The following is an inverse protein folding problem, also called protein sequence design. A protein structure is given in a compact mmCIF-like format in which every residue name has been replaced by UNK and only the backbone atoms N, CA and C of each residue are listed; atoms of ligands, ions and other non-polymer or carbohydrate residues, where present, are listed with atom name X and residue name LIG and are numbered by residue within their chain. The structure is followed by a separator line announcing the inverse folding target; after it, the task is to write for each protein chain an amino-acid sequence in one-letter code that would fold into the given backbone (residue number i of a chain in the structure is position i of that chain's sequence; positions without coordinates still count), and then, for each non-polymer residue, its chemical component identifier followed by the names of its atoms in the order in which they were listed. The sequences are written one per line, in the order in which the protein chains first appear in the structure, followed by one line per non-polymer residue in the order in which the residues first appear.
data_IF_141008926822
#
_entry.id   IF_141008926822
#
_cell.length_a   1.000
_cell.length_b   1.000
_cell.length_c   1.000
_cell.angle_alpha   90.00
_cell.angle_beta   90.00
_cell.angle_gamma   90.00
#
_symmetry.space_group_name_H-M   'P 1'
#
loop_
_entity.id
_entity.type
_entity.pdbx_description
1 polymer ?
#
# COMPACT_ATOMS: atom_id res chain seq x y z
N UNK A 1 3.25 -7.57 9.59
CA UNK A 1 2.03 -7.48 9.30
C UNK A 1 1.69 -8.40 8.22
N UNK A 2 1.14 -8.98 7.24
CA UNK A 2 0.80 -9.88 6.65
C UNK A 2 0.09 -11.51 7.38
N UNK A 3 0.70 -12.59 6.55
CA UNK A 3 0.86 -13.87 6.83
C UNK A 3 2.01 -14.50 6.85
N UNK A 4 2.42 -15.46 6.89
CA UNK A 4 3.33 -16.25 6.96
C UNK A 4 4.24 -16.46 5.58
N UNK A 5 5.45 -15.80 5.35
CA UNK A 5 6.55 -16.30 4.32
C UNK A 5 6.95 -17.34 4.16
N UNK A 6 6.62 -18.48 3.34
CA UNK A 6 6.87 -19.31 3.22
C UNK A 6 5.81 -20.46 1.56
N UNK A 7 5.99 -21.52 1.46
CA UNK A 7 4.88 -22.46 0.59
C UNK A 7 4.09 -21.99 0.90
N UNK A 8 3.21 -22.35 0.09
CA UNK A 8 1.48 -22.06 0.68
C UNK A 8 0.73 -23.06 1.17
N UNK A 9 1.54 -24.31 1.12
CA UNK A 9 0.74 -25.62 1.66
C UNK A 9 1.55 -25.55 3.64
N UNK A 10 2.45 -24.61 3.38
CA UNK A 10 2.99 -24.81 5.18
C UNK A 10 2.58 -23.78 5.58
N UNK A 11 2.04 -22.35 5.53
CA UNK A 11 1.55 -21.08 5.86
C UNK A 11 0.74 -21.45 7.31
N UNK A 12 -0.07 -22.95 7.00
CA UNK A 12 -1.19 -22.82 8.30
C UNK A 12 0.18 -23.59 9.57
N UNK A 13 0.96 -24.26 8.89
CA UNK A 13 1.77 -25.36 10.07
C UNK A 13 2.60 -24.07 10.78
N UNK A 14 3.30 -23.25 9.88
CA UNK A 14 3.80 -22.07 10.44
C UNK A 14 3.46 -20.96 11.07
N UNK A 15 1.91 -20.45 10.83
CA UNK A 15 1.46 -19.65 11.58
C UNK A 15 1.08 -20.82 12.80
N UNK A 16 0.73 -21.54 13.18
CA UNK A 16 0.62 -22.36 14.24
C UNK A 16 1.64 -22.55 14.87
N UNK A 17 3.18 -23.00 14.83
CA UNK A 17 4.30 -22.21 15.54
C UNK A 17 4.57 -21.44 15.96
N UNK A 18 3.95 -19.88 15.24
CA UNK A 18 4.43 -19.09 15.80
C UNK A 18 3.14 -18.69 16.65
N UNK A 19 1.89 -18.96 16.64
CA UNK A 19 1.27 -18.93 17.78
C UNK A 19 1.10 -19.43 18.97
N UNK A 20 1.75 -20.85 18.97
CA UNK A 20 2.62 -21.32 20.44
C UNK A 20 3.71 -20.52 20.85
N UNK A 21 4.10 -20.23 19.86
CA UNK A 21 5.40 -19.26 20.35
C UNK A 21 5.07 -18.07 21.18
N UNK A 22 4.26 -17.44 20.67
CA UNK A 22 3.58 -16.26 21.01
C UNK A 22 2.99 -16.44 22.34
N UNK A 23 1.71 -17.45 22.55
CA UNK A 23 1.48 -18.14 23.66
C UNK A 23 1.94 -18.12 24.62
N UNK A 24 3.50 -19.38 24.64
CA UNK A 24 4.25 -19.39 25.83
C UNK A 24 4.70 -17.35 25.83
N UNK A 25 4.58 -16.60 25.24
CA UNK A 25 5.36 -15.30 25.67
C UNK A 25 4.13 -14.20 26.38
N UNK A 26 3.00 -15.32 26.43
CA UNK A 26 1.05 -14.75 26.92
C UNK A 26 1.18 -13.37 25.68
N UNK A 27 1.65 -13.24 24.27
CA UNK A 27 1.45 -12.54 24.09
C UNK A 27 0.47 -12.93 22.66
N UNK A 28 -1.11 -12.04 22.55
CA UNK A 28 -2.28 -12.36 21.46
C UNK A 28 -1.64 -11.91 19.95
N UNK A 29 -2.02 -12.55 19.05
CA UNK A 29 -1.54 -12.44 17.66
C UNK A 29 -2.84 -11.51 16.95
N UNK A 30 -2.66 -10.79 16.17
CA UNK A 30 -3.55 -10.38 15.21
C UNK A 30 -2.51 -10.21 13.80
N UNK A 31 -3.44 -11.00 12.70
CA UNK A 31 -2.59 -11.11 11.47
C UNK A 31 -3.25 -9.77 11.01
N UNK A 32 -2.68 -8.70 10.39
CA UNK A 32 -3.31 -7.84 9.54
C UNK A 32 -2.55 -7.72 8.19
N UNK A 33 -3.43 -7.48 6.69
CA UNK A 33 -3.10 -7.35 5.49
C UNK A 33 -2.90 -8.40 4.94
N UNK A 34 -4.00 -10.09 5.67
CA UNK A 34 -3.61 -11.28 4.80
C UNK A 34 -4.29 -11.51 3.64
N UNK A 35 -3.92 -12.16 2.41
CA UNK A 35 -4.90 -12.51 1.73
C UNK A 35 -5.75 -13.15 1.50
N UNK A 36 -6.77 -13.15 0.76
CA UNK A 36 -8.02 -14.13 0.69
C UNK A 36 -7.82 -15.70 1.10
N UNK A 37 -7.28 -16.26 0.30
CA UNK A 37 -6.79 -17.56 0.29
C UNK A 37 -6.25 -18.34 1.83
N UNK A 38 -5.52 -16.92 2.51
CA UNK A 38 -4.99 -17.62 4.04
C UNK A 38 -6.19 -17.40 4.75
N UNK A 39 -6.64 -15.97 4.62
CA UNK A 39 -7.54 -15.74 5.54
C UNK A 39 -8.89 -17.33 5.88
N UNK A 40 -9.40 -17.66 4.82
CA UNK A 40 -10.05 -18.29 4.78
C UNK A 40 -9.65 -19.94 5.09
N UNK A 41 -8.73 -20.55 4.92
CA UNK A 41 -7.74 -21.36 5.23
C UNK A 41 -7.10 -21.47 7.19
N UNK A 42 -6.72 -20.25 7.50
CA UNK A 42 -6.85 -19.91 8.48
C UNK A 42 -8.38 -19.77 10.01
N UNK A 43 -9.79 -19.47 9.39
CA UNK A 43 -10.49 -19.72 9.51
C UNK A 43 -10.97 -20.53 10.20
N UNK A 44 -11.19 -20.68 11.84
CA UNK A 44 -11.20 -22.38 12.54
C UNK A 44 -9.90 -22.73 13.12
N UNK A 45 -8.91 -22.57 12.09
CA UNK A 45 -7.80 -23.58 12.27
C UNK A 45 -6.57 -22.98 13.08
N UNK A 46 -6.86 -21.82 13.18
CA UNK A 46 -5.64 -20.98 13.51
C UNK A 46 -6.02 -19.72 14.51
N UNK A 47 -7.39 -19.00 13.96
CA UNK A 47 -8.47 -17.55 14.05
C UNK A 47 -9.49 -18.08 14.22
N UNK A 48 -10.19 -17.62 15.16
CA UNK A 48 -12.04 -17.41 14.90
C UNK A 48 -12.62 -16.41 14.15
N UNK A 49 -11.76 -15.23 13.97
CA UNK A 49 -12.66 -14.62 13.63
C UNK A 49 -12.00 -13.78 12.15
N UNK A 50 -12.29 -13.38 11.02
CA UNK A 50 -11.71 -13.00 9.70
C UNK A 50 -12.79 -11.75 9.50
N UNK A 51 -12.62 -10.64 9.42
CA UNK A 51 -12.75 -9.14 8.64
C UNK A 51 -12.16 -8.64 7.59
N UNK A 52 -12.97 -8.24 6.31
CA UNK A 52 -12.18 -7.85 5.19
C UNK A 52 -12.30 -6.59 5.41
N UNK A 53 -10.83 -5.69 5.64
CA UNK A 53 -10.88 -4.21 5.69
C UNK A 53 -10.65 -3.73 4.99
N UNK A 54 -9.68 -3.99 3.69
CA UNK A 54 -9.12 -3.38 3.01
C UNK A 54 -8.95 -4.00 1.61
N UNK A 55 -8.83 -3.38 0.06
CA UNK A 55 -8.41 -4.11 -1.17
C UNK A 55 -6.47 -3.86 -1.29
N UNK A 56 -6.14 -4.76 -1.74
CA UNK A 56 -4.74 -4.13 -2.48
C UNK A 56 -5.52 -4.31 -3.71
N UNK A 57 -4.82 -3.00 -4.52
CA UNK A 57 -5.09 -2.39 -5.50
C UNK A 57 -3.91 -3.41 -6.28
N UNK A 58 -4.31 -3.76 -7.08
CA UNK A 58 -3.07 -4.81 -8.02
C UNK A 58 -3.31 -4.19 -9.87
N UNK A 59 -2.64 -4.30 -10.24
CA UNK A 59 -2.34 -4.05 -12.11
C UNK A 59 -2.18 -4.59 -12.85
N UNK A 60 -2.51 -5.05 -13.85
CA UNK A 60 -1.49 -5.82 -15.15
C UNK A 60 -1.00 -4.56 -16.03
N UNK A 61 0.48 -4.08 -16.21
CA UNK A 61 1.18 -3.20 -16.48
C UNK A 61 1.05 -3.66 -18.42
N UNK A 62 0.80 -4.67 -18.68
CA UNK A 62 0.54 -5.00 -20.37
C UNK A 62 -0.67 -4.10 -20.76
N UNK A 63 -1.74 -4.10 -19.55
CA UNK A 63 -2.67 -3.29 -20.13
C UNK A 63 -2.44 -1.64 -19.97
N UNK A 64 -2.75 -0.99 -20.54
CA UNK A 64 -2.34 0.58 -20.67
C UNK A 64 -3.56 1.43 -20.29
N UNK A 65 -3.38 1.78 -19.01
CA UNK A 65 -4.16 2.96 -18.57
C UNK A 65 -4.71 4.02 -19.18
N UNK A 66 -4.15 4.64 -19.76
CA UNK A 66 -4.27 5.60 -20.87
C UNK A 66 -5.27 5.05 -21.90
N UNK A 67 -5.48 3.95 -22.57
CA UNK A 67 -6.26 3.69 -23.59
C UNK A 67 -7.89 3.90 -23.17
N UNK A 68 -8.66 4.05 -24.35
CA UNK A 68 -10.22 4.43 -24.33
C UNK A 68 -10.60 5.21 -22.97
N UNK A 69 -12.13 5.20 -22.94
CA UNK A 69 -12.35 6.51 -22.53
C UNK A 69 -12.25 6.82 -21.14
N UNK A 70 -12.12 5.71 -20.24
CA UNK A 70 -11.61 5.50 -18.96
C UNK A 70 -10.38 6.49 -18.53
N UNK A 71 -9.79 6.26 -19.82
CA UNK A 71 -7.70 6.42 -19.50
C UNK A 71 -7.91 8.62 -19.50
N UNK A 72 -9.14 9.02 -20.27
CA UNK A 72 -9.30 10.16 -20.67
C UNK A 72 -8.55 11.51 -19.81
N UNK A 73 -9.09 11.02 -18.22
CA UNK A 73 -8.70 12.12 -17.19
C UNK A 73 -7.08 11.71 -17.09
N UNK A 74 -6.63 10.49 -16.92
CA UNK A 74 -5.13 9.92 -16.85
C UNK A 74 -4.44 10.69 -18.00
N UNK A 75 -4.19 10.45 -19.25
CA UNK A 75 -4.07 11.18 -20.26
C UNK A 75 -3.82 12.59 -20.37
N UNK A 76 -5.25 13.40 -19.90
CA UNK A 76 -4.98 14.89 -19.52
C UNK A 76 -3.86 15.16 -18.73
N UNK A 77 -4.01 14.52 -17.35
CA UNK A 77 -2.95 14.97 -16.37
C UNK A 77 -1.30 14.64 -17.06
N UNK A 78 -0.71 13.48 -17.63
CA UNK A 78 -0.04 13.07 -17.93
C UNK A 78 0.65 14.25 -19.27
N UNK A 79 -0.46 14.52 -20.43
CA UNK A 79 0.00 15.39 -21.06
C UNK A 79 0.01 16.70 -20.48
N UNK A 80 -0.39 17.48 -19.44
CA UNK A 80 -0.22 18.78 -18.88
C UNK A 80 1.34 18.67 -18.46
N UNK A 81 1.30 17.51 -17.62
CA UNK A 81 2.98 17.05 -16.91
C UNK A 81 4.04 17.40 -18.28
N UNK A 82 3.68 16.80 -19.10
CA UNK A 82 4.76 16.65 -19.98
C UNK A 82 5.08 18.15 -20.85
N UNK A 83 3.74 18.73 -21.12
CA UNK A 83 3.77 20.01 -21.59
C UNK A 83 4.32 21.24 -20.23
N UNK A 84 4.31 21.22 -19.75
CA UNK A 84 5.37 21.47 -18.55
C UNK A 84 6.30 21.14 -18.30
N UNK A 85 7.05 20.92 -19.13
CA UNK A 85 8.15 20.31 -19.58
C UNK A 85 8.79 19.06 -18.33
N UNK A 86 8.14 18.73 -17.77
CA UNK A 86 8.96 17.46 -16.82
C UNK A 86 9.35 16.24 -17.62
N UNK A 87 10.61 15.97 -17.36
CA UNK A 87 11.36 15.01 -17.82
C UNK A 87 11.56 13.86 -16.44
N UNK A 88 11.11 12.50 -16.60
CA UNK A 88 11.20 11.60 -16.11
C UNK A 88 12.63 10.74 -16.24
N UNK A 89 13.34 10.24 -15.28
CA UNK A 89 14.44 9.33 -15.32
C UNK A 89 14.23 8.23 -14.13
N UNK A 90 15.38 7.28 -14.38
CA UNK A 90 15.72 6.07 -13.78
C UNK A 90 17.05 6.04 -12.94
N UNK A 91 17.25 5.92 -11.55
CA UNK A 91 17.72 6.19 -11.08
C UNK A 91 19.12 4.74 -11.23
N UNK A 92 19.81 4.70 -11.64
CA UNK A 92 20.78 3.47 -12.29
C UNK A 92 22.01 2.77 -10.86
N UNK A 93 23.21 4.05 -11.31
CA UNK A 93 24.30 4.28 -11.16
C UNK A 93 24.88 5.06 -9.39
N UNK A 94 25.17 4.78 -8.73
CA UNK A 94 25.29 4.98 -7.50
C UNK A 94 25.76 6.49 -7.73
N UNK A 95 25.03 7.88 -7.06
CA UNK A 95 25.18 8.85 -7.27
C UNK A 95 24.85 9.86 -5.30
N UNK A 96 25.86 10.12 -4.65
CA UNK A 96 25.53 10.31 -3.56
C UNK A 96 24.88 11.96 -3.34
N UNK A 97 25.30 12.81 -4.31
CA UNK A 97 24.81 13.79 -4.61
C UNK A 97 23.03 13.95 -5.14
N UNK A 98 22.88 12.90 -6.01
CA UNK A 98 21.73 12.60 -6.34
C UNK A 98 20.81 12.26 -5.73
N UNK A 99 20.98 11.20 -4.78
CA UNK A 99 20.71 10.48 -3.64
C UNK A 99 20.32 11.59 -2.66
N UNK A 100 20.66 12.45 -1.76
CA UNK A 100 20.44 13.98 -0.60
C UNK A 100 19.64 14.26 -1.37
N UNK A 101 19.56 14.71 -2.56
CA UNK A 101 18.42 15.83 -3.87
C UNK A 101 17.12 15.09 -3.48
N UNK A 102 17.25 13.15 -3.80
CA UNK A 102 16.26 12.28 -4.07
C UNK A 102 15.26 12.19 -1.93
N UNK A 103 16.31 12.09 -1.57
CA UNK A 103 15.90 12.25 0.08
C UNK A 103 15.20 14.14 0.62
N UNK A 104 15.86 14.49 -0.09
CA UNK A 104 15.11 16.14 0.11
C UNK A 104 13.83 16.33 -0.18
N UNK A 105 13.28 15.51 -1.50
CA UNK A 105 11.77 15.58 -2.02
C UNK A 105 11.19 14.81 -1.16
N UNK A 106 11.58 13.93 -0.09
CA UNK A 106 10.83 12.96 0.77
C UNK A 106 10.80 14.07 2.57
N UNK A 107 11.81 14.66 2.57
CA UNK A 107 11.61 15.37 3.50
C UNK A 107 10.50 17.12 3.21
N UNK A 108 10.83 17.31 2.20
CA UNK A 108 9.76 18.45 1.46
C UNK A 108 8.03 17.94 1.31
N UNK A 109 8.25 16.83 0.90
CA UNK A 109 6.87 15.97 0.87
C UNK A 109 6.36 15.89 2.27
N UNK A 110 7.15 15.47 3.42
CA UNK A 110 6.47 15.56 4.91
C UNK A 110 6.34 16.37 5.33
N UNK A 111 6.48 17.29 5.16
CA UNK A 111 6.15 18.89 5.39
C UNK A 111 5.20 19.42 5.10
N UNK A 112 5.08 19.23 4.22
CA UNK A 112 3.87 19.42 2.86
C UNK A 112 2.18 18.95 3.56
N UNK A 113 2.59 17.82 4.15
CA UNK A 113 1.50 16.87 4.32
C UNK A 113 0.82 17.22 5.69
N UNK A 114 -0.91 18.04 5.89
CA UNK A 114 -1.41 18.16 7.21
C UNK A 114 -1.86 16.84 7.29
N UNK A 115 -2.33 17.03 8.55
CA UNK A 115 -2.85 15.82 9.71
C UNK A 115 -1.92 14.52 10.09
N UNK A 116 -2.74 13.54 10.67
CA UNK A 116 -1.99 12.26 10.97
C UNK A 116 -1.64 11.72 9.60
N UNK A 117 -0.34 10.53 9.90
CA UNK A 117 0.61 10.31 8.84
C UNK A 117 0.22 8.85 8.82
N UNK A 118 -0.77 8.16 8.59
CA UNK A 118 -1.57 6.63 8.63
C UNK A 118 -0.55 5.57 7.37
N UNK A 119 -0.14 4.47 7.41
CA UNK A 119 0.88 3.94 7.56
C UNK A 119 1.87 4.29 6.82
N UNK A 120 2.88 5.21 7.36
CA UNK A 120 4.16 5.60 6.58
C UNK A 120 4.93 4.74 8.13
N UNK A 121 6.15 4.12 7.24
CA UNK A 121 6.92 3.63 7.46
C UNK A 121 7.77 5.14 7.56
N UNK A 122 9.08 5.68 8.45
CA UNK A 122 9.70 6.50 8.01
C UNK A 122 10.19 6.54 6.23
N UNK A 123 10.28 7.82 5.89
CA UNK A 123 10.63 7.91 4.08
C UNK A 123 11.73 7.48 4.31
N UNK A 124 12.42 6.73 3.66
CA UNK A 124 13.62 5.55 3.91
C UNK A 124 13.70 5.10 2.78
N UNK A 125 14.58 6.05 1.62
CA UNK A 125 14.22 5.44 0.27
C UNK A 125 16.01 4.45 0.31
N UNK A 126 16.95 4.98 0.99
CA UNK A 126 18.29 4.17 0.16
C UNK A 126 18.79 2.96 1.79
N UNK A 127 18.09 3.00 2.41
CA UNK A 127 18.75 1.97 3.49
C UNK A 127 19.03 0.86 2.97
N UNK A 128 18.29 0.01 1.93
CA UNK A 128 18.23 -1.55 2.03
C UNK A 128 17.93 -0.91 0.21
N UNK A 129 18.77 -1.58 -0.25
CA UNK A 129 18.79 -1.24 -2.22
C UNK A 129 18.28 -2.29 -2.88
N UNK A 130 18.49 -3.33 -2.14
CA UNK A 130 18.34 -4.67 -2.78
C UNK A 130 16.73 -4.77 -3.48
N UNK A 131 16.95 -5.54 -4.57
CA UNK A 131 15.06 -5.50 -5.11
C UNK A 131 14.38 -3.62 -5.10
N UNK A 132 15.06 -2.94 -4.96
CA UNK A 132 14.66 -1.51 -5.47
C UNK A 132 14.86 -0.78 -6.46
N UNK A 133 13.87 -0.03 -6.80
CA UNK A 133 14.17 0.55 -8.06
C UNK A 133 13.02 2.12 -8.16
N UNK A 134 14.56 3.27 -8.03
CA UNK A 134 13.96 5.08 -8.06
C UNK A 134 13.70 5.32 -9.36
N UNK A 135 12.35 5.86 -9.66
CA UNK A 135 12.33 6.79 -10.34
C UNK A 135 11.47 8.12 -10.25
N UNK A 136 12.90 9.13 -10.94
CA UNK A 136 12.05 10.82 -10.10
C UNK A 136 12.04 11.55 -11.52
N UNK A 137 11.10 12.82 -11.31
CA UNK A 137 11.00 13.92 -11.91
C UNK A 137 11.79 15.31 -11.88
N UNK A 138 12.37 15.78 -13.10
CA UNK A 138 12.56 16.51 -13.21
C UNK A 138 12.05 17.77 -13.81
N UNK A 139 12.28 18.89 -13.27
CA UNK A 139 11.33 20.25 -13.77
C UNK A 139 12.23 21.23 -13.33
N UNK A 140 12.48 22.02 -14.87
CA UNK A 140 13.61 23.23 -14.75
C UNK A 140 14.74 22.96 -13.18
N UNK A 141 15.50 21.97 -13.32
CA UNK A 141 16.63 21.37 -13.54
C UNK A 141 16.49 21.30 -11.78
N UNK A 142 15.46 20.88 -11.32
CA UNK A 142 14.85 20.41 -9.71
C UNK A 142 14.41 19.12 -9.74
N UNK A 143 14.63 18.47 -9.05
CA UNK A 143 13.76 17.13 -8.59
C UNK A 143 12.91 17.32 -8.09
N UNK A 144 11.43 17.52 -8.36
CA UNK A 144 10.16 17.42 -8.21
C UNK A 144 9.66 16.15 -7.68
N UNK A 145 9.65 14.96 -7.89
CA UNK A 145 9.09 13.58 -7.43
C UNK A 145 10.15 12.68 -7.50
N UNK A 146 9.68 11.65 -6.71
CA UNK A 146 9.91 10.54 -6.85
C UNK A 146 9.13 9.36 -6.78
N UNK A 147 9.22 7.98 -6.97
CA UNK A 147 8.25 7.17 -6.99
C UNK A 147 9.39 5.93 -6.78
N UNK A 148 8.95 5.34 -5.72
CA UNK A 148 9.95 3.72 -5.39
C UNK A 148 9.14 2.97 -5.48
N UNK A 149 10.09 1.76 -6.80
CA UNK A 149 9.32 0.53 -6.65
C UNK A 149 10.00 -0.78 -5.91
N UNK A 150 9.31 -1.62 -5.20
CA UNK A 150 10.14 -2.92 -4.22
C UNK A 150 9.69 -4.08 -5.23
N UNK A 151 10.54 -4.71 -5.29
CA UNK A 151 10.06 -6.27 -6.22
C UNK A 151 9.86 -7.19 -5.22
N UNK A 152 8.43 -7.92 -5.78
CA UNK A 152 8.07 -9.06 -5.06
C UNK A 152 8.39 -10.37 -6.17
N UNK A 153 9.22 -11.09 -5.47
CA UNK A 153 9.84 -12.34 -6.30
C UNK A 153 8.92 -13.56 -6.06
N UNK A 154 8.03 -13.22 -5.29
CA UNK A 154 7.20 -14.40 -5.00
C UNK A 154 6.08 -14.13 -6.52
N UNK A 155 5.88 -12.93 -6.72
CA UNK A 155 4.69 -12.91 -7.72
C UNK A 155 5.40 -12.64 -9.27
N UNK A 156 6.68 -12.42 -8.92
CA UNK A 156 7.59 -11.82 -10.48
C UNK A 156 6.93 -10.39 -10.53
N UNK A 157 7.28 -9.61 -9.91
CA UNK A 157 6.76 -8.10 -10.07
C UNK A 157 6.97 -7.26 -8.79
N UNK A 158 6.27 -6.32 -9.39
CA UNK A 158 6.75 -4.82 -7.83
C UNK A 158 5.15 -4.01 -7.28
N UNK A 159 5.61 -3.58 -6.12
CA UNK A 159 5.09 -3.19 -5.34
C UNK A 159 5.36 -1.35 -5.46
N UNK A 160 4.55 -0.66 -6.21
CA UNK A 160 4.80 0.68 -5.89
C UNK A 160 4.21 1.39 -4.57
N UNK A 161 5.76 1.36 -3.97
CA UNK A 161 5.66 1.74 -2.39
C UNK A 161 5.32 3.21 -1.81
N UNK A 162 5.62 3.90 -3.06
CA UNK A 162 6.00 5.20 -2.83
C UNK A 162 5.87 6.29 -3.65
N UNK A 163 5.21 7.37 -3.61
CA UNK A 163 5.42 8.71 -4.57
C UNK A 163 5.20 9.64 -3.83
N UNK A 164 6.24 10.24 -4.44
CA UNK A 164 6.39 11.71 -3.06
C UNK A 164 6.81 12.51 -4.23
N UNK A 165 6.00 13.79 -3.88
CA UNK A 165 6.43 15.07 -4.88
C UNK A 165 6.26 16.31 -3.93
N UNK A 166 7.05 16.93 -4.32
CA UNK A 166 7.20 18.39 -3.60
C UNK A 166 5.61 19.02 -3.81
N UNK A 167 5.64 20.25 -2.94
CA UNK A 167 4.52 20.45 -2.76
C UNK A 167 3.54 21.78 -3.91
N UNK A 168 4.73 22.57 -4.13
CA UNK A 168 4.82 23.14 -5.57
C UNK A 168 5.14 22.56 -6.83
N UNK A 169 4.86 20.85 -6.98
CA UNK A 169 5.06 20.28 -8.06
C UNK A 169 3.87 20.44 -9.23
N UNK A 170 4.39 20.50 -10.59
CA UNK A 170 3.48 20.88 -11.19
C UNK A 170 2.60 19.63 -11.44
N UNK A 171 1.02 20.16 -11.82
CA UNK A 171 -0.32 19.18 -11.46
C UNK A 171 0.05 18.20 -12.79
N UNK A 172 -0.09 16.90 -12.41
CA UNK A 172 -0.13 15.99 -13.01
C UNK A 172 1.31 15.14 -13.13
N UNK A 173 2.51 15.46 -12.18
CA UNK A 173 3.77 15.02 -11.95
C UNK A 173 3.67 13.82 -11.33
N UNK A 174 2.57 13.31 -10.27
CA UNK A 174 2.14 11.60 -9.82
C UNK A 174 1.82 11.17 -10.90
N UNK A 175 1.24 11.34 -11.67
CA UNK A 175 0.14 10.57 -12.96
C UNK A 175 1.23 10.29 -13.75
N UNK A 176 2.46 11.47 -14.36
CA UNK A 176 3.38 11.25 -14.76
C UNK A 176 4.24 10.13 -14.60
N UNK A 177 4.82 10.20 -13.14
CA UNK A 177 5.62 9.00 -12.93
C UNK A 177 4.80 7.78 -12.39
N UNK A 178 3.91 7.51 -11.99
CA UNK A 178 3.40 6.54 -12.08
C UNK A 178 2.83 5.99 -13.45
N UNK A 179 2.59 6.49 -14.75
CA UNK A 179 2.70 6.30 -16.02
C UNK A 179 3.58 5.59 -16.55
N UNK A 180 4.93 6.81 -16.61
CA UNK A 180 6.47 6.01 -16.33
C UNK A 180 7.06 4.61 -15.90
N UNK A 181 6.67 4.56 -14.89
CA UNK A 181 6.88 3.09 -14.08
C UNK A 181 5.88 2.60 -14.76
N UNK A 182 4.48 1.95 -15.16
CA UNK A 182 4.28 1.22 -16.11
C UNK A 182 4.18 1.04 -16.99
N UNK A 183 4.60 1.98 -18.01
CA UNK A 183 5.44 1.80 -18.88
C UNK A 183 6.54 1.26 -19.01
N UNK A 184 7.75 1.32 -18.12
CA UNK A 184 8.77 0.46 -18.06
C UNK A 184 8.90 -0.85 -18.04
N UNK A 185 7.57 -1.04 -16.80
CA UNK A 185 7.36 -2.54 -15.83
C UNK A 185 7.18 -3.09 -17.46
N UNK A 186 6.15 -2.13 -18.44
CA UNK A 186 5.61 -2.86 -19.71
C UNK A 186 6.60 -3.59 -20.47
N UNK A 187 7.39 -2.75 -20.72
CA UNK A 187 8.55 -3.03 -21.54
C UNK A 187 9.63 -3.87 -21.38
N UNK A 188 9.61 -4.46 -19.50
CA UNK A 188 10.25 -5.13 -19.57
C UNK A 188 9.13 -6.87 -19.35
N UNK A 189 7.84 -6.75 -19.85
CA UNK A 189 6.95 -8.03 -19.67
C UNK A 189 6.04 -8.12 -18.38
N UNK A 190 6.74 -6.98 -17.36
CA UNK A 190 5.97 -7.81 -15.97
C UNK A 190 4.35 -7.49 -16.62
N UNK A 191 4.09 -8.67 -15.29
CA UNK A 191 2.40 -8.32 -15.35
C UNK A 191 1.59 -8.65 -14.42
N UNK A 192 2.49 -8.11 -13.36
CA UNK A 192 2.13 -7.84 -12.33
C UNK A 192 2.60 -6.70 -11.12
N UNK A 193 1.97 -5.49 -10.79
CA UNK A 193 2.46 -4.55 -10.13
C UNK A 193 1.12 -4.13 -8.96
N UNK A 194 1.48 -4.27 -7.61
CA UNK A 194 0.54 -3.87 -6.85
C UNK A 194 0.73 -2.30 -6.34
N UNK A 195 -0.14 -1.48 -5.87
CA UNK A 195 -0.04 0.01 -5.78
C UNK A 195 -0.54 0.04 -4.04
N UNK A 196 -0.43 -1.26 -3.43
CA UNK A 196 -0.45 -1.56 -1.54
C UNK A 196 -2.44 -1.06 -1.68
N UNK A 197 -1.80 -1.35 -0.06
CA UNK A 197 -3.04 -1.23 0.79
C UNK A 197 -4.14 -0.33 0.51
N UNK A 198 -5.65 -0.52 0.02
CA UNK A 198 -6.56 0.47 0.18
C UNK A 198 -7.75 0.49 1.23
N UNK A 199 -8.04 1.38 1.98
CA UNK A 199 -9.17 0.88 3.05
C UNK A 199 -10.51 0.97 2.19
N UNK A 200 -11.23 0.04 2.16
CA UNK A 200 -12.64 0.46 1.70
C UNK A 200 -13.91 1.03 2.23
N UNK A 201 -14.64 1.25 1.39
CA UNK A 201 -15.86 2.36 1.61
C UNK A 201 -15.99 1.23 2.91
N UNK A 202 -16.73 0.44 3.20
CA UNK A 202 -17.47 -0.36 4.27
C UNK A 202 -16.13 -1.69 4.22
N UNK A 203 -16.74 -2.42 5.77
CA UNK A 203 -16.07 -3.62 5.55
C UNK A 203 -16.73 -4.65 5.00
N UNK A 204 -16.17 -5.27 4.27
CA UNK A 204 -16.47 -6.62 3.51
C UNK A 204 -17.01 -7.92 4.54
N UNK A 205 -16.13 -9.07 4.09
CA UNK A 205 -17.03 -10.36 4.72
C UNK A 205 -16.24 -9.89 5.94
N UNK A 206 -17.20 -10.29 7.33
CA UNK A 206 -17.01 -10.45 8.37
C UNK A 206 -18.02 -12.31 8.95
N UNK A 207 -16.65 -12.62 9.63
CA UNK A 207 -16.99 -14.32 9.90
C UNK A 207 -16.75 -14.53 11.15
N UNK A 208 -17.25 -15.10 12.09
CA UNK A 208 -16.41 -15.46 13.37
C UNK A 208 -16.70 -14.12 14.55
N UNK A 209 -17.21 -13.17 14.54
CA UNK A 209 -17.34 -12.19 14.90
C UNK A 209 -18.67 -12.44 15.86
N UNK A 210 -19.05 -12.23 17.53
CA UNK A 210 -20.36 -11.78 17.68
C UNK A 210 -20.52 -10.51 17.31
N UNK A 211 -22.43 -10.76 17.70
CA UNK A 211 -23.24 -9.75 16.67
C UNK A 211 -23.21 -8.44 16.95
N UNK A 212 -22.57 -8.34 18.82
CA UNK A 212 -22.17 -6.89 19.06
C UNK A 212 -20.63 -6.65 18.94
N UNK A 213 -20.06 -7.33 18.71
CA UNK A 213 -18.33 -6.82 18.44
C UNK A 213 -18.75 -6.74 16.69
N UNK A 214 -19.33 -7.20 15.80
CA UNK A 214 -19.87 -6.89 14.42
C UNK A 214 -20.00 -5.60 14.41
N UNK A 215 -20.93 -5.13 15.06
CA UNK A 215 -21.55 -4.02 15.19
C UNK A 215 -20.67 -2.94 15.68
N UNK A 216 -19.64 -3.12 16.58
CA UNK A 216 -18.39 -2.44 16.93
C UNK A 216 -17.67 -1.99 16.00
N UNK A 217 -17.40 -3.03 15.30
CA UNK A 217 -16.07 -3.57 14.60
C UNK A 217 -16.92 -2.30 13.44
N UNK A 218 -17.85 -2.10 13.20
CA UNK A 218 -18.36 -1.19 11.81
C UNK A 218 -18.38 0.29 12.48
N UNK A 219 -18.92 0.10 13.24
CA UNK A 219 -18.78 1.45 14.09
C UNK A 219 -17.57 2.14 14.14
N UNK A 220 -16.20 1.59 14.71
CA UNK A 220 -14.83 1.63 14.88
C UNK A 220 -14.76 2.10 13.34
N UNK A 221 -14.72 1.37 12.31
CA UNK A 221 -14.27 1.46 11.17
C UNK A 221 -15.15 3.12 10.29
N UNK A 222 -15.88 3.11 10.55
CA UNK A 222 -16.20 4.45 10.11
C UNK A 222 -16.32 5.62 10.88
N UNK A 223 -16.18 5.74 12.29
CA UNK A 223 -15.17 6.28 13.07
C UNK A 223 -14.18 6.65 12.37
N UNK A 224 -13.14 5.86 12.28
CA UNK A 224 -11.79 6.00 12.14
C UNK A 224 -11.95 6.89 10.64
N UNK A 225 -12.36 6.25 9.17
CA UNK A 225 -12.21 6.75 8.49
C UNK A 225 -13.06 8.12 8.39
N UNK A 226 -14.01 9.03 8.97
CA UNK A 226 -14.43 10.07 9.48
C UNK A 226 -13.21 10.91 9.77
N UNK A 227 -12.44 10.43 11.03
CA UNK A 227 -11.79 10.96 11.23
C UNK A 227 -10.12 11.03 10.66
N UNK A 228 -9.68 9.98 9.33
CA UNK A 228 -9.02 10.17 8.52
C UNK A 228 -9.34 10.00 7.67
N UNK A 229 -9.52 11.14 6.67
CA UNK A 229 -9.94 11.52 5.12
C UNK A 229 -8.52 10.70 4.19
N UNK A 230 -9.21 9.06 4.06
CA UNK A 230 -8.01 8.49 3.18
C UNK A 230 -8.27 7.77 1.81
N UNK A 231 -9.66 8.73 1.43
CA UNK A 231 -10.35 9.12 0.00
C UNK A 231 -9.61 9.26 -1.07
N UNK A 232 -8.33 10.05 -1.13
CA UNK A 232 -7.73 10.79 -1.68
C UNK A 232 -6.41 9.70 -2.44
N UNK A 233 -6.52 8.81 -1.87
CA UNK A 233 -5.33 8.14 -2.05
C UNK A 233 -5.91 7.12 -3.48
N UNK A 234 -7.81 6.52 -2.64
CA UNK A 234 -8.49 5.61 -3.70
C UNK A 234 -8.94 6.39 -4.90
N UNK A 235 -8.79 7.55 -4.90
CA UNK A 235 -9.63 8.52 -6.03
C UNK A 235 -7.72 8.59 -7.09
N UNK A 236 -7.16 9.03 -6.44
CA UNK A 236 -5.96 8.96 -7.21
C UNK A 236 -5.52 7.58 -8.20
N UNK A 237 -5.59 6.45 -7.17
CA UNK A 237 -5.85 5.35 -7.99
C UNK A 237 -6.64 4.72 -9.01
N UNK A 238 -8.09 5.11 -8.70
CA UNK A 238 -8.97 4.71 -9.56
C UNK A 238 -8.69 5.28 -11.33
N UNK A 239 -7.98 6.29 -11.22
CA UNK A 239 -7.51 6.88 -12.88
C UNK A 239 -6.43 6.32 -13.60
N UNK A 240 -5.87 4.80 -13.21
CA UNK A 240 -5.30 3.92 -13.23
C UNK A 240 -6.25 2.91 -13.61
N UNK A 241 -7.14 2.55 -12.93
CA UNK A 241 -8.59 1.68 -12.69
C UNK A 241 -7.75 0.42 -12.52
N UNK A 242 -7.09 0.51 -11.41
CA UNK A 242 -6.40 -1.11 -11.05
C UNK A 242 -8.13 -1.72 -10.46
N UNK A 243 -7.20 -3.20 -10.60
CA UNK A 243 -8.34 -4.93 -9.84
C UNK A 243 -8.24 -4.18 -8.06
N UNK A 244 -9.33 -4.92 -7.61
CA UNK A 244 -8.91 -5.03 -5.94
C UNK A 244 -8.96 -6.48 -5.60
N UNK A 245 -8.06 -7.02 -5.10
CA UNK A 245 -8.49 -8.10 -3.78
C UNK A 245 -8.96 -7.78 -2.27
N UNK A 246 -9.01 -8.07 -1.68
CA UNK A 246 -9.82 -8.16 -0.35
C UNK A 246 -8.75 -8.73 0.10
N UNK A 247 -8.48 -8.11 1.45
CA UNK A 247 -7.49 -7.97 2.37
C UNK A 247 -8.19 -8.14 3.70
N UNK A 248 -7.47 -8.78 4.36
CA UNK A 248 -8.54 -9.35 6.04
C UNK A 248 -7.09 -8.98 6.89
N UNK A 249 -8.29 -8.88 7.97
CA UNK A 249 -7.55 -8.85 9.74
C UNK A 249 -8.11 -10.08 10.31
N UNK A 250 -7.47 -10.53 10.88
CA UNK A 250 -7.52 -12.04 11.89
C UNK A 250 -7.07 -11.92 13.33
N UNK A 251 -8.21 -12.80 13.77
CA UNK A 251 -8.11 -12.30 15.50
C UNK A 251 -8.69 -13.85 15.95
N UNK A 252 -7.71 -13.96 16.64
CA UNK A 252 -7.81 -15.40 17.71
C UNK A 252 -9.40 -15.72 18.50
N UNK A 253 -10.09 -14.15 18.76
CA UNK A 253 -11.13 -14.50 19.38
C UNK A 253 -12.26 -14.07 18.77
N UNK A 254 -13.55 -14.65 19.41
CA UNK A 254 -14.94 -13.93 18.71
C UNK A 254 -15.29 -12.09 18.85
N UNK A 255 -14.45 -11.94 20.40
CA UNK A 255 -15.09 -11.00 20.94
C UNK A 255 -13.75 -10.31 20.52
N UNK A 256 -13.97 -8.71 19.94
CA UNK A 256 -13.08 -7.85 19.83
C UNK A 256 -12.93 -7.32 21.34
N UNK A 257 -11.94 -6.76 21.62
CA UNK A 257 -11.51 -5.97 22.85
C UNK A 257 -10.81 -4.64 22.35
N UNK A 258 -11.28 -3.74 23.23
CA UNK A 258 -10.58 -2.21 23.12
C UNK A 258 -8.87 -2.69 22.70
N UNK A 259 -8.12 -3.27 23.71
CA UNK A 259 -6.64 -3.43 23.16
C UNK A 259 -6.50 -4.19 22.05
N UNK A 260 -7.18 -4.68 21.65
CA UNK A 260 -7.06 -5.41 19.75
C UNK A 260 -7.06 -4.43 19.35
N UNK A 261 -8.30 -3.39 19.59
CA UNK A 261 -8.48 -2.08 18.09
C UNK A 261 -6.85 -0.86 18.69
N UNK A 262 -6.49 -0.72 19.79
CA UNK A 262 -5.47 0.02 20.37
C UNK A 262 -4.20 -0.43 19.56
N UNK A 263 -4.46 -1.91 19.22
CA UNK A 263 -3.26 -2.35 18.87
C UNK A 263 -2.80 -2.31 17.58
N UNK A 264 -4.02 -2.58 16.99
CA UNK A 264 -4.11 -2.10 15.31
C UNK A 264 -3.73 -0.77 15.30
N UNK A 265 -4.58 0.01 15.59
CA UNK A 265 -4.06 1.38 15.50
C UNK A 265 -2.42 1.62 16.05
N UNK A 266 -1.96 1.32 16.89
CA UNK A 266 -0.46 1.53 16.88
C UNK A 266 0.03 0.61 15.87
N UNK A 267 -0.38 -0.50 15.33
CA UNK A 267 0.56 -0.62 14.20
C UNK A 267 0.45 0.00 12.97
N UNK A 268 -0.79 1.00 12.73
CA UNK A 268 -0.67 1.64 11.83
C UNK A 268 -0.39 2.93 11.94
N UNK A 269 0.73 3.34 13.22
CA UNK A 269 1.22 4.36 13.45
C UNK A 269 0.53 5.65 13.87
N UNK A 270 -0.77 5.02 14.18
CA UNK A 270 -1.74 5.94 15.08
C UNK A 270 -1.94 5.86 16.75
N UNK A 271 -1.93 7.45 17.39
CA UNK A 271 -1.92 7.13 18.36
C UNK A 271 -2.86 8.00 18.70
N UNK A 272 -3.36 6.83 19.99
CA UNK A 272 -4.74 7.31 20.17
C UNK A 272 -4.98 8.31 21.68
#
# INVERSE_FOLDING_TARGET
MGEPLCEEDKKISLAKAFQEFCQQQKKPIIYITTSKSFALQAHHKIVHSIVEAADELIFNPQQDPKKGSKGRLLRGKVSQAIRFGITIHEYKEFDSSLEKRLEEVGSLWLKGRQGPQIYLAPVDLFSMRDGKRWIYAVWKDQIIGVALLHEIKARRGWLLQLILTIPDAPNGTSELLVSTCIDILRAEGCQFLSFGASLRKELGIIRGLGSFSTLLARAIYKGAKRAFPLDGRRKFWQKFSPESEGTFVLFERKNLTFKEVAAIMKSLNVSL
#
